data_IF_452130050981
#
_entry.id   IF_452130050981
#
_cell.length_a   1.000
_cell.length_b   1.000
_cell.length_c   1.000
_cell.angle_alpha   90.00
_cell.angle_beta   90.00
_cell.angle_gamma   90.00
#
_symmetry.space_group_name_H-M   'P 1'
#
loop_
_entity.id
_entity.type
_entity.pdbx_description
1 polymer ?
#
# COMPACT_ATOMS: atom_id res chain seq x y z
N UNK A 1 3.04 -12.30 -25.49
CA UNK A 1 3.50 -13.96 -26.34
C UNK A 1 1.88 -15.12 -25.73
N UNK A 2 1.52 -15.20 -25.99
CA UNK A 2 0.11 -16.79 -26.10
C UNK A 2 0.84 -17.81 -26.57
N UNK A 3 1.98 -18.31 -27.30
CA UNK A 3 2.50 -19.56 -27.19
C UNK A 3 3.60 -19.68 -26.62
N UNK A 4 4.53 -18.88 -26.52
CA UNK A 4 5.80 -18.83 -25.07
C UNK A 4 5.38 -18.32 -24.00
N UNK A 5 4.59 -19.30 -23.32
CA UNK A 5 4.69 -18.96 -22.04
C UNK A 5 5.54 -19.52 -21.29
N UNK A 6 5.57 -18.66 -19.75
CA UNK A 6 6.36 -19.02 -18.75
C UNK A 6 6.61 -20.46 -18.19
N UNK A 7 5.65 -21.34 -18.33
CA UNK A 7 5.28 -22.45 -17.79
C UNK A 7 5.13 -24.17 -18.41
N UNK A 8 4.23 -23.24 -19.50
CA UNK A 8 3.98 -24.19 -20.19
C UNK A 8 3.79 -23.61 -21.67
N UNK A 9 5.00 -23.48 -22.59
CA UNK A 9 5.09 -23.47 -23.79
C UNK A 9 4.60 -24.25 -25.24
N UNK A 10 3.43 -23.54 -25.67
CA UNK A 10 2.96 -24.34 -26.50
C UNK A 10 4.01 -24.86 -28.09
N UNK A 11 5.27 -25.29 -27.91
CA UNK A 11 6.60 -25.57 -29.10
C UNK A 11 5.82 -25.99 -30.20
N UNK A 12 5.22 -27.07 -29.94
CA UNK A 12 4.08 -27.98 -31.16
C UNK A 12 4.36 -27.04 -32.18
N UNK A 13 3.10 -25.54 -31.89
CA UNK A 13 2.46 -24.87 -32.75
C UNK A 13 3.02 -23.82 -32.74
N UNK A 14 4.54 -23.20 -32.35
CA UNK A 14 5.15 -22.23 -32.16
C UNK A 14 5.79 -22.02 -33.82
N UNK A 15 5.34 -20.78 -34.51
CA UNK A 15 5.73 -20.61 -35.72
C UNK A 15 7.42 -20.53 -36.25
N UNK A 16 7.72 -19.78 -34.79
CA UNK A 16 9.18 -20.10 -34.12
C UNK A 16 10.01 -21.30 -33.98
N UNK A 17 9.76 -22.58 -33.79
CA UNK A 17 10.13 -23.92 -33.27
C UNK A 17 11.11 -23.85 -34.04
N UNK A 18 11.80 -24.12 -35.48
CA UNK A 18 12.73 -24.36 -36.76
C UNK A 18 13.69 -23.54 -35.58
N UNK A 19 13.56 -22.51 -35.71
CA UNK A 19 14.71 -21.40 -35.23
C UNK A 19 14.91 -21.04 -33.86
N UNK A 20 14.20 -21.37 -33.00
CA UNK A 20 13.89 -21.54 -31.09
C UNK A 20 15.21 -22.61 -30.89
N UNK A 21 16.12 -21.92 -30.44
CA UNK A 21 17.60 -22.58 -29.93
C UNK A 21 16.82 -23.25 -28.66
N UNK A 22 16.10 -22.77 -27.72
CA UNK A 22 15.56 -23.04 -26.46
C UNK A 22 14.93 -24.75 -26.91
N UNK A 23 14.02 -24.60 -27.43
CA UNK A 23 13.37 -25.40 -28.17
C UNK A 23 14.34 -26.85 -28.79
N UNK A 24 15.39 -26.81 -29.72
CA UNK A 24 16.03 -27.29 -30.08
C UNK A 24 16.83 -28.11 -28.67
N UNK A 25 17.10 -27.59 -27.38
CA UNK A 25 17.93 -28.15 -26.60
C UNK A 25 16.99 -28.50 -25.57
N UNK A 26 15.48 -28.43 -25.63
CA UNK A 26 14.74 -28.87 -24.54
C UNK A 26 14.80 -28.05 -23.41
N UNK A 27 15.38 -26.46 -23.56
CA UNK A 27 15.31 -25.59 -21.88
C UNK A 27 14.61 -24.39 -22.14
N UNK A 28 13.25 -24.72 -23.06
CA UNK A 28 12.63 -23.33 -23.07
C UNK A 28 11.67 -22.97 -21.61
N UNK A 29 11.70 -23.89 -20.65
CA UNK A 29 11.16 -23.51 -19.84
C UNK A 29 12.71 -22.95 -18.10
N UNK A 30 13.54 -23.18 -19.13
CA UNK A 30 15.11 -22.41 -18.25
C UNK A 30 14.91 -21.15 -18.00
N UNK A 31 14.47 -20.30 -19.89
CA UNK A 31 14.49 -18.71 -20.17
C UNK A 31 13.59 -18.35 -19.76
N UNK A 32 13.21 -16.91 -19.45
CA UNK A 32 14.65 -16.75 -19.65
C UNK A 32 15.37 -16.85 -17.98
N UNK A 33 16.42 -17.08 -17.80
CA UNK A 33 17.14 -17.30 -16.60
C UNK A 33 16.32 -16.39 -14.99
N UNK A 34 15.83 -16.86 -14.27
CA UNK A 34 15.40 -15.83 -13.29
C UNK A 34 16.90 -15.36 -12.56
N UNK A 35 16.54 -13.78 -12.56
CA UNK A 35 17.53 -13.15 -12.19
C UNK A 35 17.57 -13.47 -10.67
N UNK A 36 18.84 -13.44 -10.17
CA UNK A 36 19.14 -13.46 -8.74
C UNK A 36 17.90 -12.34 -7.64
N UNK A 37 17.45 -13.28 -6.86
CA UNK A 37 15.93 -12.38 -5.90
C UNK A 37 17.02 -11.13 -5.29
N UNK A 38 17.29 -9.64 -5.20
CA UNK A 38 17.58 -9.02 -4.43
C UNK A 38 16.17 -8.99 -3.27
N UNK A 39 16.72 -8.60 -1.85
CA UNK A 39 16.71 -8.53 -0.96
C UNK A 39 15.34 -6.81 -0.95
N UNK A 40 14.16 -7.23 -0.75
CA UNK A 40 13.48 -5.97 -1.02
C UNK A 40 13.47 -5.39 0.28
N UNK A 41 14.08 -3.49 -0.27
CA UNK A 41 13.49 -2.68 1.03
C UNK A 41 12.12 -2.87 1.83
N UNK A 42 12.54 -2.98 3.26
CA UNK A 42 11.05 -2.96 4.43
C UNK A 42 11.38 -1.56 4.72
N UNK A 43 9.93 -0.98 4.57
CA UNK A 43 9.35 0.03 5.00
C UNK A 43 8.33 -0.13 6.19
N UNK A 44 8.39 1.07 7.54
CA UNK A 44 7.42 0.87 8.09
C UNK A 44 6.58 2.32 8.00
N UNK A 45 5.31 2.05 8.78
CA UNK A 45 4.42 3.45 8.47
C UNK A 45 3.03 2.54 9.48
N UNK A 46 3.16 4.08 10.54
CA UNK A 46 1.69 3.68 11.81
C UNK A 46 0.69 4.36 10.67
N UNK A 47 -0.51 3.87 10.81
CA UNK A 47 -2.14 4.71 10.19
C UNK A 47 -2.44 5.14 11.45
N UNK A 48 -3.20 5.96 11.54
CA UNK A 48 -4.24 5.65 12.54
C UNK A 48 -5.37 6.06 11.83
N UNK A 49 -6.47 5.05 12.27
CA UNK A 49 -7.83 5.57 11.82
C UNK A 49 -8.61 6.56 12.98
N UNK A 50 -8.72 7.86 12.54
CA UNK A 50 -9.29 8.58 13.82
C UNK A 50 -10.84 8.47 13.38
N UNK A 51 -11.33 7.67 14.33
CA UNK A 51 -12.60 7.72 14.19
C UNK A 51 -13.99 8.55 15.44
N UNK A 52 -14.67 9.33 14.59
CA UNK A 52 -15.66 10.17 15.14
C UNK A 52 -16.64 9.26 16.20
N UNK A 53 -17.48 9.94 16.47
CA UNK A 53 -18.68 9.81 16.97
C UNK A 53 -19.95 8.68 15.91
N UNK A 54 -19.82 9.11 14.65
CA UNK A 54 -20.98 8.46 14.41
C UNK A 54 -20.13 7.41 13.70
N UNK A 55 -19.07 7.42 13.83
CA UNK A 55 -17.95 6.19 12.92
C UNK A 55 -17.39 6.42 11.52
N UNK A 56 -17.12 7.91 11.40
CA UNK A 56 -16.89 8.82 9.82
C UNK A 56 -15.32 8.07 10.05
N UNK A 57 -14.33 8.00 9.40
CA UNK A 57 -13.28 7.84 9.50
C UNK A 57 -12.68 9.04 8.86
N UNK A 58 -11.57 10.01 9.41
CA UNK A 58 -10.69 11.04 9.05
C UNK A 58 -9.61 10.67 7.78
N UNK A 59 -9.74 11.00 6.56
CA UNK A 59 -9.02 10.82 5.54
C UNK A 59 -8.28 12.01 4.76
N UNK A 60 -7.02 12.08 4.49
CA UNK A 60 -6.24 12.64 3.90
C UNK A 60 -6.24 12.31 2.24
N UNK A 61 -5.76 13.53 1.00
CA UNK A 61 -5.62 13.41 0.14
C UNK A 61 -4.42 13.54 -0.08
N UNK A 62 -3.37 12.35 -0.86
CA UNK A 62 -2.07 11.98 -0.89
C UNK A 62 -1.96 13.52 -1.79
N UNK A 63 -0.29 13.89 -1.66
CA UNK A 63 0.28 14.69 -2.36
C UNK A 63 -0.02 14.14 -4.11
N UNK A 64 -0.23 14.63 -5.54
CA UNK A 64 -0.41 14.52 -6.76
C UNK A 64 0.71 13.81 -7.14
N UNK A 65 1.97 13.10 -6.14
CA UNK A 65 2.72 12.77 -6.48
C UNK A 65 3.78 11.76 -5.60
N UNK A 66 4.24 10.87 -5.30
CA UNK A 66 4.87 9.46 -4.76
C UNK A 66 3.82 8.48 -4.95
N UNK A 67 3.91 7.69 -3.47
CA UNK A 67 3.11 6.78 -3.32
C UNK A 67 1.17 7.06 -3.24
N UNK A 68 1.17 6.15 -4.34
CA UNK A 68 -0.90 6.77 -4.04
C UNK A 68 -0.91 8.16 -4.32
N UNK A 69 -0.46 8.85 -5.27
CA UNK A 69 -0.43 10.03 -5.68
C UNK A 69 -1.98 10.21 -5.92
N UNK A 70 -2.28 11.70 -5.14
CA UNK A 70 -3.96 12.28 -5.35
C UNK A 70 -4.86 10.38 -4.61
N UNK A 71 -4.32 10.19 -4.59
CA UNK A 71 -5.42 9.24 -3.37
C UNK A 71 -5.66 9.33 -2.08
N UNK A 72 -7.09 9.23 -2.01
CA UNK A 72 -7.45 9.31 -0.46
C UNK A 72 -7.13 8.56 0.45
N UNK A 73 -6.29 8.64 1.61
CA UNK A 73 -5.28 7.71 2.66
C UNK A 73 -5.69 8.03 3.94
N UNK A 74 -5.84 7.00 5.04
CA UNK A 74 -5.35 7.09 6.32
C UNK A 74 -3.67 8.16 6.32
N UNK A 75 -3.98 9.19 7.63
CA UNK A 75 -2.58 9.68 7.73
C UNK A 75 -1.27 8.99 8.17
N UNK A 76 -0.09 8.97 7.76
CA UNK A 76 0.90 8.61 7.78
C UNK A 76 1.89 9.13 8.88
N UNK A 77 2.45 8.11 10.07
CA UNK A 77 3.30 8.72 11.37
C UNK A 77 4.46 7.92 11.45
N UNK A 78 5.22 8.01 11.72
CA UNK A 78 6.99 7.92 11.65
C UNK A 78 6.86 6.96 13.41
N UNK A 79 6.15 7.72 14.02
CA UNK A 79 6.06 7.44 15.79
C UNK A 79 4.08 7.21 16.09
N UNK A 80 3.98 6.98 16.94
CA UNK A 80 2.86 7.26 17.31
C UNK A 80 2.76 8.33 18.43
N UNK A 81 3.86 8.85 18.86
CA UNK A 81 3.67 10.61 19.25
C UNK A 81 3.45 11.30 18.94
N UNK A 82 3.39 11.21 17.45
CA UNK A 82 2.87 12.48 16.91
C UNK A 82 1.74 12.41 16.87
N UNK A 83 0.79 11.54 17.04
CA UNK A 83 -0.96 11.11 17.37
C UNK A 83 -1.16 12.18 18.22
N UNK A 84 -1.11 13.04 19.11
CA UNK A 84 -1.35 13.78 20.04
C UNK A 84 -1.35 15.22 19.09
N UNK A 85 -0.20 15.74 18.55
CA UNK A 85 -0.01 16.74 17.57
C UNK A 85 -1.09 16.48 15.88
N UNK A 86 -0.98 15.50 15.21
CA UNK A 86 -2.17 15.52 14.55
C UNK A 86 -3.68 15.63 14.66
N UNK A 87 -3.98 14.99 16.04
CA UNK A 87 -5.49 15.65 16.73
C UNK A 87 -5.66 16.61 17.06
N UNK A 88 -4.82 17.47 17.54
CA UNK A 88 -4.38 19.39 17.74
C UNK A 88 -4.82 19.65 16.51
N UNK A 89 -3.68 19.77 15.68
CA UNK A 89 -3.98 20.42 14.00
C UNK A 89 -5.66 20.24 13.85
N UNK A 90 -5.67 18.97 14.07
CA UNK A 90 -7.37 19.04 13.47
C UNK A 90 -8.80 19.53 14.21
N UNK A 91 -8.12 20.14 15.46
CA UNK A 91 -9.19 20.49 16.41
C UNK A 91 -9.78 19.49 17.40
N UNK A 92 -8.95 17.91 17.50
CA UNK A 92 -9.45 16.78 17.84
C UNK A 92 -8.58 16.45 19.26
N UNK A 93 -9.74 15.68 20.20
CA UNK A 93 -9.58 14.99 21.35
C UNK A 93 -9.28 14.01 21.43
N UNK A 94 -8.10 12.94 21.81
CA UNK A 94 -8.11 12.02 21.48
C UNK A 94 -8.66 11.25 23.17
N UNK A 95 -9.91 10.65 22.60
CA UNK A 95 -10.77 9.69 23.88
C UNK A 95 -10.12 8.26 24.00
N UNK A 96 -9.78 7.61 23.24
CA UNK A 96 -9.54 6.53 23.45
C UNK A 96 -8.18 6.14 21.90
N UNK A 97 -7.35 5.19 22.06
CA UNK A 97 -6.47 4.31 20.69
C UNK A 97 -6.52 3.08 21.53
N UNK A 98 -6.53 2.13 19.82
CA UNK A 98 -6.22 0.71 20.28
C UNK A 98 -5.31 0.03 19.22
N UNK A 99 -4.34 -0.49 19.43
CA UNK A 99 -3.44 -0.95 18.60
C UNK A 99 -4.39 -2.08 17.50
N UNK A 100 -3.88 -2.34 16.56
CA UNK A 100 -4.77 -3.24 15.51
C UNK A 100 -3.55 -3.89 14.79
N UNK A 101 -4.20 -5.34 14.55
CA UNK A 101 -2.97 -6.46 14.02
C UNK A 101 -1.94 -5.68 12.50
N UNK A 102 -1.19 -5.54 12.80
CA UNK A 102 -0.21 -5.14 11.74
C UNK A 102 -1.16 -5.81 9.84
N UNK A 103 -0.25 -5.12 9.25
CA UNK A 103 -0.82 -5.83 7.56
C UNK A 103 0.71 -5.17 7.13
N UNK A 104 1.08 -6.45 5.89
CA UNK A 104 2.31 -6.15 5.18
C UNK A 104 1.48 -6.20 3.55
N UNK A 105 1.93 -4.65 2.91
CA UNK A 105 1.77 -4.85 1.72
C UNK A 105 2.90 -4.84 1.01
N UNK A 106 2.81 -5.40 -0.35
CA UNK A 106 3.96 -5.50 -1.32
C UNK A 106 4.01 -4.94 -2.48
N UNK A 107 4.87 -3.98 -2.52
CA UNK A 107 5.10 -3.07 -3.74
C UNK A 107 6.22 -3.84 -5.19
N UNK A 108 6.21 -3.47 -6.05
CA UNK A 108 7.31 -4.05 -6.95
C UNK A 108 8.62 -3.45 -6.59
N UNK A 109 8.64 -2.79 -5.71
CA UNK A 109 9.96 -2.18 -5.29
C UNK A 109 10.43 -2.30 -3.44
N UNK A 110 9.39 -2.36 -2.72
CA UNK A 110 9.33 -2.24 -1.07
C UNK A 110 8.37 -2.99 -1.35
N UNK A 111 8.15 -3.16 0.31
CA UNK A 111 7.52 -4.03 1.77
C UNK A 111 6.89 -2.84 2.36
N UNK A 112 5.66 -2.52 2.36
CA UNK A 112 5.06 -1.66 3.56
C UNK A 112 4.80 -2.30 4.85
N UNK A 113 5.35 -2.13 5.75
CA UNK A 113 4.80 -3.25 7.18
C UNK A 113 4.25 -1.68 7.53
N UNK A 114 2.63 -2.12 7.82
CA UNK A 114 1.20 -0.92 8.69
C UNK A 114 1.18 -1.54 9.58
N UNK A 115 1.09 -0.43 10.50
CA UNK A 115 0.63 -0.48 12.18
C UNK A 115 -0.43 0.20 12.09
N UNK A 116 -1.54 -0.29 11.87
CA UNK A 116 -3.14 0.52 12.12
C UNK A 116 -3.36 0.52 13.69
N UNK A 117 -4.02 1.24 14.14
CA UNK A 117 -4.43 2.29 15.16
C UNK A 117 -5.86 2.74 14.95
N UNK A 118 -6.48 2.10 15.90
CA UNK A 118 -8.11 2.79 15.81
C UNK A 118 -8.15 3.72 16.95
N UNK A 119 -8.44 5.43 16.39
CA UNK A 119 -8.18 5.70 17.91
C UNK A 119 -9.55 6.69 17.39
N UNK A 120 -10.24 6.52 18.64
CA UNK A 120 -11.46 7.80 19.20
C UNK A 120 -11.28 9.21 19.52
N UNK A 121 -11.88 10.00 18.75
CA UNK A 121 -11.92 11.47 18.26
C UNK A 121 -12.73 12.61 18.87
N UNK A 122 -12.72 13.18 19.40
CA UNK A 122 -13.77 13.79 19.99
C UNK A 122 -13.32 15.72 19.38
N UNK A 123 -13.89 16.18 18.55
CA UNK A 123 -14.08 17.71 18.78
C UNK A 123 -14.10 18.27 19.61
N UNK A 124 -13.26 19.52 19.79
CA UNK A 124 -12.77 20.44 20.56
C UNK A 124 -13.50 22.17 20.18
N UNK A 125 -13.55 21.71 18.93
CA UNK A 125 -14.58 23.17 18.49
C UNK A 125 -14.88 22.92 17.00
N UNK A 126 -15.61 23.86 16.27
CA UNK A 126 -15.96 23.87 14.59
C UNK A 126 -14.36 24.41 14.01
N UNK A 127 -13.96 23.26 13.85
CA UNK A 127 -12.78 22.99 12.46
C UNK A 127 -13.31 22.96 10.94
N UNK A 128 -12.27 24.05 10.49
CA UNK A 128 -12.85 24.00 8.97
C UNK A 128 -12.58 22.63 8.58
N UNK A 129 -13.07 21.81 7.68
CA UNK A 129 -12.26 20.91 6.79
C UNK A 129 -11.11 21.81 5.73
N UNK A 130 -9.78 21.14 6.16
CA UNK A 130 -9.32 21.71 4.95
C UNK A 130 -9.33 21.03 3.56
N UNK A 131 -9.15 21.29 2.12
CA UNK A 131 -9.31 20.90 1.24
C UNK A 131 -8.92 19.33 0.78
N UNK A 132 -8.08 18.82 1.73
CA UNK A 132 -7.42 18.00 1.61
C UNK A 132 -7.72 16.88 2.43
N UNK A 133 -8.86 17.17 3.44
CA UNK A 133 -9.72 16.16 4.24
C UNK A 133 -10.71 16.48 4.57
N UNK A 134 -10.97 15.10 4.33
CA UNK A 134 -12.60 14.45 5.19
C UNK A 134 -12.94 13.67 5.97
N UNK A 135 -13.98 13.87 5.85
CA UNK A 135 -14.64 12.83 6.98
C UNK A 135 -15.40 11.64 6.20
N UNK A 136 -15.13 10.37 6.04
CA UNK A 136 -15.92 9.48 5.55
C UNK A 136 -16.70 8.38 6.14
N UNK A 137 -17.89 8.08 5.80
CA UNK A 137 -18.84 6.96 6.36
C UNK A 137 -18.14 5.72 5.64
N UNK A 138 -17.84 4.65 6.80
CA UNK A 138 -17.56 3.39 6.08
C UNK A 138 -19.04 2.90 5.88
#
# INVERSE_FOLDING_TARGET
ATLCTRSKPSCLICPLQRGCEAHLHGEETRYPEPKPRKALPQRRTLMPLLANHEGAILLYRRPSSGLWGGLWSLPELDDIAQLDDLAYQHGLRLAGRHAMDGLTHTFSHFQLAIEPWLVHVDPVGEHVAEADWLWYNL
#
